data_IF_304400151882
#
_entry.id   IF_304400151882
#
_cell.length_a   1.000
_cell.length_b   1.000
_cell.length_c   1.000
_cell.angle_alpha   90.00
_cell.angle_beta   90.00
_cell.angle_gamma   90.00
#
_symmetry.space_group_name_H-M   'P 1'
#
loop_
_entity.id
_entity.type
_entity.pdbx_description
1 polymer ?
#
# COMPACT_ATOMS: atom_id res chain seq x y z
N UNK A 1 -18.89 -10.39 -5.06
CA UNK A 1 -17.94 -11.47 -3.95
C UNK A 1 -16.22 -10.72 -4.75
N UNK A 2 -15.48 -9.86 -4.32
CA UNK A 2 -14.10 -9.35 -4.42
C UNK A 2 -12.98 -10.58 -3.92
N UNK A 3 -12.29 -11.05 -5.22
CA UNK A 3 -11.10 -11.96 -5.04
C UNK A 3 -10.41 -11.32 -3.75
N UNK A 4 -10.12 -11.74 -2.52
CA UNK A 4 -9.03 -11.11 -1.41
C UNK A 4 -7.68 -11.05 -2.35
N UNK A 5 -7.59 -12.41 -3.16
CA UNK A 5 -6.22 -12.31 -3.55
C UNK A 5 -5.79 -11.78 -4.46
N UNK A 6 -6.47 -11.23 -5.39
CA UNK A 6 -6.57 -10.29 -6.57
C UNK A 6 -6.61 -8.05 -5.55
N UNK A 7 -7.25 -8.09 -4.53
CA UNK A 7 -6.91 -7.34 -4.07
C UNK A 7 -5.73 -7.20 -2.99
N UNK A 8 -5.07 -8.17 -2.46
CA UNK A 8 -3.97 -8.01 -1.96
C UNK A 8 -2.96 -8.00 -2.96
N UNK A 9 -2.64 -8.15 -4.54
CA UNK A 9 -2.03 -8.63 -5.60
C UNK A 9 -2.37 -6.52 -5.84
N UNK A 10 -3.21 -6.42 -5.84
CA UNK A 10 -3.21 -4.73 -6.69
C UNK A 10 -2.24 -3.95 -4.93
N UNK A 11 -2.55 -4.60 -3.98
CA UNK A 11 -2.34 -3.13 -2.55
C UNK A 11 -0.70 -3.47 -2.86
N UNK A 12 -0.29 -4.78 -2.68
CA UNK A 12 1.40 -4.65 -3.18
C UNK A 12 2.12 -4.49 -4.32
N UNK A 13 1.24 -4.53 -5.18
CA UNK A 13 1.70 -3.87 -6.67
C UNK A 13 1.87 -2.38 -6.63
N UNK A 14 0.72 -1.58 -6.00
CA UNK A 14 0.68 -0.19 -5.95
C UNK A 14 2.02 0.09 -4.67
N UNK A 15 1.95 -0.59 -3.66
CA UNK A 15 3.69 -0.59 -2.72
C UNK A 15 4.77 -0.49 -3.33
N UNK A 16 5.09 -1.73 -4.11
CA UNK A 16 6.32 -1.64 -4.73
C UNK A 16 6.41 -0.55 -5.60
N UNK A 17 5.59 -0.41 -6.80
CA UNK A 17 5.83 0.91 -7.77
C UNK A 17 5.52 2.43 -6.37
N UNK A 18 5.24 2.83 -5.37
CA UNK A 18 5.84 3.64 -4.71
C UNK A 18 6.92 3.45 -4.30
N UNK A 19 7.89 2.13 -4.04
CA UNK A 19 9.21 2.52 -4.37
C UNK A 19 9.57 2.60 -5.43
N UNK A 20 9.63 2.17 -6.77
CA UNK A 20 9.90 2.71 -8.00
C UNK A 20 9.68 4.61 -8.28
N UNK A 21 8.96 5.14 -7.34
CA UNK A 21 8.56 6.46 -7.27
C UNK A 21 9.88 7.34 -6.28
N UNK A 22 10.23 5.97 -5.62
CA UNK A 22 10.90 7.08 -4.47
C UNK A 22 10.57 7.53 -3.12
N UNK A 23 8.88 6.86 -3.17
CA UNK A 23 8.59 6.80 -1.34
C UNK A 23 8.81 5.68 -0.79
N UNK A 24 9.38 5.83 0.52
CA UNK A 24 9.39 4.78 2.09
C UNK A 24 8.44 4.55 2.38
N UNK A 25 8.81 3.64 3.74
CA UNK A 25 7.79 2.80 4.18
C UNK A 25 7.26 4.23 5.31
N UNK A 26 5.34 4.01 5.01
CA UNK A 26 5.06 4.82 6.39
C UNK A 26 4.60 4.30 7.40
N UNK A 27 4.52 5.06 8.16
CA UNK A 27 4.05 4.58 9.71
C UNK A 27 2.55 4.38 9.64
N UNK A 28 1.41 4.88 9.05
CA UNK A 28 0.09 4.86 9.12
C UNK A 28 -0.33 3.91 8.37
N UNK A 29 -0.81 2.68 9.34
CA UNK A 29 -1.45 1.26 8.71
C UNK A 29 -2.49 1.15 7.63
N UNK A 30 -3.19 2.14 7.46
CA UNK A 30 -4.09 2.37 6.41
C UNK A 30 -3.43 2.94 5.39
N UNK A 31 -1.93 3.42 5.24
CA UNK A 31 -1.41 3.81 3.90
C UNK A 31 -0.73 2.52 3.21
N UNK A 32 -1.32 2.43 1.93
CA UNK A 32 -0.12 1.51 0.99
C UNK A 32 1.27 1.54 0.96
N UNK A 33 1.67 2.22 1.64
CA UNK A 33 3.07 2.20 1.81
C UNK A 33 3.42 1.78 3.26
N UNK A 34 2.54 1.32 4.01
CA UNK A 34 2.93 0.77 5.51
C UNK A 34 3.36 -0.80 4.96
N UNK A 35 4.51 -1.18 5.94
CA UNK A 35 5.10 -2.26 5.24
C UNK A 35 4.42 -3.43 6.24
N UNK A 36 3.94 -4.36 5.53
CA UNK A 36 3.25 -5.68 5.94
C UNK A 36 3.97 -6.95 5.92
N UNK A 37 3.87 -7.19 7.74
CA UNK A 37 4.26 -8.53 7.66
C UNK A 37 3.43 -9.21 7.89
N UNK A 38 2.46 -9.41 7.39
CA UNK A 38 1.02 -10.56 7.31
C UNK A 38 -0.03 -9.87 6.31
N UNK A 39 -0.56 -11.22 5.99
CA UNK A 39 -1.84 -11.15 5.31
C UNK A 39 -2.47 -9.60 5.66
N UNK A 40 -2.91 -9.85 7.43
CA UNK A 40 -3.87 -9.19 7.77
C UNK A 40 -3.35 -7.93 7.64
N UNK A 41 -1.90 -7.21 7.23
CA UNK A 41 -1.88 -5.92 7.22
C UNK A 41 -1.71 -5.13 6.04
N UNK A 42 -1.44 -6.32 4.76
CA UNK A 42 -2.09 -6.40 3.54
C UNK A 42 -3.56 -5.48 3.34
N UNK A 43 -3.90 -6.73 4.20
CA UNK A 43 -5.32 -6.64 4.16
C UNK A 43 -6.28 -4.95 4.85
N UNK A 44 -5.49 -4.80 5.62
CA UNK A 44 -5.54 -3.35 6.75
C UNK A 44 -5.44 -2.41 5.90
N UNK A 45 -4.45 -2.38 4.95
CA UNK A 45 -3.84 -0.99 4.19
C UNK A 45 -4.54 -0.57 2.71
N UNK A 46 -4.59 -1.95 2.30
CA UNK A 46 -5.14 -2.06 1.00
C UNK A 46 -4.60 -0.99 0.12
N UNK A 47 -5.18 -0.25 -1.35
CA UNK A 47 -4.37 -0.15 -2.35
C UNK A 47 -4.76 1.88 -2.52
N UNK A 48 -4.56 2.40 -1.05
CA UNK A 48 -4.54 3.54 -1.62
C UNK A 48 -3.49 4.20 -0.63
N UNK A 49 -2.73 5.30 -1.25
CA UNK A 49 -1.83 5.72 -0.53
C UNK A 49 -2.88 7.25 0.79
N UNK A 50 -1.92 7.59 2.08
CA UNK A 50 -2.41 8.38 2.82
C UNK A 50 -1.84 9.60 2.18
N UNK A 51 -2.84 11.17 2.47
CA UNK A 51 -2.19 12.48 1.95
C UNK A 51 -1.01 12.98 1.75
N UNK A 52 -0.67 11.99 2.48
CA UNK A 52 1.16 12.75 3.10
C UNK A 52 1.78 11.62 2.36
N UNK A 53 1.54 10.93 1.83
CA UNK A 53 1.93 9.86 0.63
C UNK A 53 1.61 10.30 -0.92
N UNK A 54 0.60 10.99 -0.95
CA UNK A 54 0.03 11.61 -2.31
C UNK A 54 0.87 13.09 -2.48
N UNK A 55 1.14 13.59 -1.59
CA UNK A 55 2.18 14.90 -2.01
C UNK A 55 3.47 14.46 -2.85
N UNK A 56 3.94 13.06 -2.48
CA UNK A 56 5.16 12.54 -3.28
C UNK A 56 5.00 12.20 -4.55
N UNK A 57 3.69 12.15 -5.27
CA UNK A 57 3.25 11.71 -6.70
C UNK A 57 3.57 12.64 -7.43
N UNK A 58 3.90 12.38 -8.28
CA UNK A 58 4.15 13.51 -9.65
C UNK A 58 2.98 13.88 -10.48
#
# INVERSE_FOLDING_TARGET
MENRSSRRGLTEAVHEVGHLLGIGHCPQPTCVMHFSNSLYDTDRKGPTFCSRCQEFLP
#
